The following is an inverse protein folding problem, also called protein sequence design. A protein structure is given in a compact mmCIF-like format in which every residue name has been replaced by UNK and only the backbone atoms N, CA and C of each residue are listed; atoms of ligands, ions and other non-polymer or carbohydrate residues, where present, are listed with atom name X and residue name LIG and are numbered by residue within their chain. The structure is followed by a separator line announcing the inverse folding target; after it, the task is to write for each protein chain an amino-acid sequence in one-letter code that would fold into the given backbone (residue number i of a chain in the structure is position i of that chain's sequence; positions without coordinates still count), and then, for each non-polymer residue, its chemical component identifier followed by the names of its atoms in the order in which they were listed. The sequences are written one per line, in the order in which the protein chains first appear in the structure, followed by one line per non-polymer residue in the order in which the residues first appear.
data_IF_636724610433
#
_entry.id   IF_636724610433
#
_cell.length_a   1.000
_cell.length_b   1.000
_cell.length_c   1.000
_cell.angle_alpha   90.00
_cell.angle_beta   90.00
_cell.angle_gamma   90.00
#
_symmetry.space_group_name_H-M   'P 1'
#
loop_
_entity.id
_entity.type
_entity.pdbx_description
1 polymer ?
#
# COMPACT_ATOMS: atom_id res chain seq x y z
N UNK A 1 14.52 -11.12 20.51
CA UNK A 1 14.91 -11.39 19.17
C UNK A 1 15.81 -10.21 18.31
N UNK A 2 17.03 -10.08 18.76
CA UNK A 2 17.24 -8.95 17.35
C UNK A 2 17.49 -9.15 15.78
N UNK A 3 16.57 -9.18 15.25
CA UNK A 3 16.25 -8.82 13.49
C UNK A 3 17.22 -8.51 12.75
N UNK A 4 18.23 -9.38 12.87
CA UNK A 4 19.58 -8.97 11.91
C UNK A 4 19.50 -8.47 10.13
N UNK A 5 19.37 -7.51 9.70
CA UNK A 5 19.41 -7.29 8.13
C UNK A 5 20.77 -7.63 7.45
N UNK A 6 20.97 -8.32 6.76
CA UNK A 6 22.47 -7.88 5.51
C UNK A 6 22.21 -7.12 4.75
N UNK A 7 23.56 -6.64 4.37
CA UNK A 7 23.57 -5.72 3.31
C UNK A 7 22.75 -5.52 2.04
N UNK A 8 22.50 -6.99 1.71
CA UNK A 8 22.31 -6.90 0.26
C UNK A 8 20.43 -6.86 0.63
N UNK A 9 19.76 -7.30 1.38
CA UNK A 9 18.65 -7.11 2.13
C UNK A 9 18.28 -5.70 2.34
N UNK A 10 18.79 -5.01 2.81
CA UNK A 10 18.68 -3.43 3.11
C UNK A 10 18.87 -2.84 1.59
N UNK A 11 19.62 -3.11 0.76
CA UNK A 11 19.51 -2.96 -0.75
C UNK A 11 18.36 -2.92 -1.30
N UNK A 12 17.83 -4.35 -1.23
CA UNK A 12 16.73 -4.70 -2.07
C UNK A 12 15.71 -3.93 -1.68
N UNK A 13 15.30 -3.96 0.14
CA UNK A 13 14.47 -2.59 0.51
C UNK A 13 14.10 -1.54 -0.08
N UNK A 14 15.30 -0.91 0.12
CA UNK A 14 15.54 0.64 -0.29
C UNK A 14 15.22 0.91 -1.70
N UNK A 15 15.76 -0.02 -2.77
CA UNK A 15 15.20 -0.06 -4.17
C UNK A 15 14.24 0.01 -4.23
N UNK A 16 13.27 -1.47 -3.41
CA UNK A 16 11.61 -1.25 -3.95
C UNK A 16 11.29 0.16 -3.28
N UNK A 17 11.72 -0.01 -1.66
CA UNK A 17 10.88 1.70 -1.68
C UNK A 17 11.12 2.67 -2.36
N UNK A 18 12.14 3.16 -2.95
CA UNK A 18 12.47 4.14 -3.73
C UNK A 18 11.41 3.67 -5.11
N UNK A 19 11.07 2.83 -5.74
CA UNK A 19 10.34 2.47 -7.27
C UNK A 19 9.08 3.19 -6.45
N UNK A 20 8.17 2.26 -5.22
CA UNK A 20 6.56 3.15 -4.19
C UNK A 20 6.80 4.41 -4.55
N UNK A 21 7.85 4.86 -3.63
CA UNK A 21 8.05 6.36 -3.55
C UNK A 21 7.98 7.40 -4.99
N UNK A 22 8.60 6.67 -5.77
CA UNK A 22 8.57 7.33 -7.33
C UNK A 22 7.01 7.25 -7.94
N UNK A 23 6.76 5.66 -7.70
CA UNK A 23 5.01 5.55 -8.22
C UNK A 23 4.26 6.86 -7.20
N UNK A 24 4.47 6.54 -6.04
CA UNK A 24 3.49 7.73 -5.18
C UNK A 24 3.74 9.17 -5.53
N UNK A 25 4.69 9.52 -5.67
CA UNK A 25 4.52 10.53 -5.94
C UNK A 25 4.14 11.38 -7.16
N UNK A 26 4.95 10.66 -8.59
CA UNK A 26 4.76 11.28 -9.92
C UNK A 26 2.49 11.00 -10.00
N UNK A 27 2.39 9.69 -9.88
CA UNK A 27 1.14 9.43 -9.95
C UNK A 27 0.31 10.09 -9.21
N UNK A 28 1.03 10.41 -7.91
CA UNK A 28 -0.22 11.63 -6.84
C UNK A 28 -0.58 12.80 -7.29
N UNK A 29 0.68 13.33 -7.99
CA UNK A 29 0.75 14.62 -8.52
C UNK A 29 -0.14 14.34 -10.08
N UNK A 30 -0.02 13.29 -10.78
CA UNK A 30 -1.32 12.83 -12.25
C UNK A 30 -2.31 12.94 -11.81
N UNK A 31 -2.95 12.06 -10.95
CA UNK A 31 -4.43 11.52 -10.69
C UNK A 31 -4.69 13.02 -9.50
N UNK A 32 -4.32 13.70 -9.09
CA UNK A 32 -4.40 14.88 -8.80
C UNK A 32 -5.23 15.67 -9.89
N UNK A 33 -4.00 16.38 -10.79
CA UNK A 33 -4.11 16.86 -11.49
C UNK A 33 -5.65 16.50 -12.69
N UNK A 34 -5.62 15.49 -13.15
CA UNK A 34 -6.95 14.65 -13.79
C UNK A 34 -7.86 14.68 -12.83
N UNK A 35 -7.68 14.86 -11.51
CA UNK A 35 -8.91 15.09 -10.44
C UNK A 35 -9.59 13.56 -10.65
N UNK A 36 -8.85 12.65 -10.47
CA UNK A 36 -9.65 11.14 -10.52
C UNK A 36 -10.17 10.87 -9.02
N UNK A 37 -11.23 10.45 -9.23
CA UNK A 37 -12.36 10.05 -7.59
C UNK A 37 -11.21 8.87 -7.12
N UNK A 38 -11.22 8.34 -5.58
CA UNK A 38 -10.86 7.19 -5.25
C UNK A 38 -8.80 7.15 -5.72
N UNK A 39 -7.97 8.36 -6.00
CA UNK A 39 -6.28 8.22 -6.09
C UNK A 39 -6.11 7.25 -5.32
N UNK A 40 -6.40 7.27 -3.95
CA UNK A 40 -5.69 6.93 -2.76
C UNK A 40 -5.67 5.84 -3.13
N UNK A 41 -6.97 4.62 -3.75
CA UNK A 41 -7.28 3.53 -3.55
C UNK A 41 -6.03 2.70 -4.62
N UNK A 42 -6.02 3.41 -5.82
CA UNK A 42 -5.39 3.14 -6.92
C UNK A 42 -3.70 3.14 -6.70
N UNK A 43 -3.09 3.87 -5.82
CA UNK A 43 -1.63 4.39 -5.79
C UNK A 43 -1.33 3.20 -4.27
N UNK A 44 -2.67 3.42 -3.17
CA UNK A 44 -2.30 2.11 -2.42
C UNK A 44 -2.34 0.86 -3.25
N UNK A 45 -2.98 0.55 -4.15
CA UNK A 45 -2.94 -0.63 -5.17
C UNK A 45 -1.71 -1.01 -5.59
N UNK A 46 -1.26 -0.33 -6.10
CA UNK A 46 -0.24 -0.37 -7.12
C UNK A 46 1.10 -0.37 -5.84
N UNK A 47 1.05 -0.15 -4.57
CA UNK A 47 2.05 0.13 -3.39
C UNK A 47 2.13 -0.99 -2.71
N UNK A 48 1.19 -1.78 -2.64
CA UNK A 48 1.09 -2.88 -2.12
C UNK A 48 1.61 -3.86 -2.91
N UNK A 49 1.72 -4.08 -3.97
CA UNK A 49 2.01 -5.30 -4.98
C UNK A 49 3.69 -4.87 -4.84
N UNK A 50 4.40 -3.25 -4.80
CA UNK A 50 5.71 -3.38 -4.68
C UNK A 50 6.26 -4.02 -3.03
N UNK A 51 4.82 -3.41 -2.37
CA UNK A 51 5.59 -4.16 -0.70
C UNK A 51 5.25 -5.75 -0.87
N UNK A 52 4.52 -6.04 -1.07
CA UNK A 52 4.59 -7.24 -1.06
C UNK A 52 5.51 -8.29 -1.40
N UNK A 53 6.03 -8.05 -2.96
CA UNK A 53 7.05 -8.58 -3.61
C UNK A 53 8.70 -8.48 -2.29
N UNK A 54 8.82 -6.84 -2.03
CA UNK A 54 10.14 -6.76 -0.63
C UNK A 54 9.15 -8.01 0.37
N UNK A 55 8.59 -7.83 0.67
CA UNK A 55 7.89 -9.03 1.88
C UNK A 55 8.52 -10.23 1.62
N UNK A 56 8.46 -10.83 0.50
CA UNK A 56 8.72 -12.05 0.03
C UNK A 56 9.75 -12.56 -0.22
N UNK A 57 10.75 -11.53 -0.71
CA UNK A 57 11.83 -11.55 -1.27
C UNK A 57 12.50 -11.24 -0.15
N UNK A 58 12.71 -10.71 0.91
CA UNK A 58 13.22 -10.34 2.48
C UNK A 58 12.16 -11.11 3.35
N UNK A 59 12.07 -12.03 4.00
CA UNK A 59 10.82 -12.79 4.67
C UNK A 59 10.94 -12.46 6.00
N UNK A 60 12.08 -11.40 6.83
CA UNK A 60 12.00 -10.95 7.85
C UNK A 60 10.56 -9.82 8.20
N UNK A 61 10.37 -10.06 9.81
CA UNK A 61 9.90 -9.08 11.00
C UNK A 61 10.23 -7.59 10.51
N UNK A 62 9.46 -6.64 10.13
CA UNK A 62 9.50 -4.87 10.09
C UNK A 62 10.10 -4.54 8.73
N UNK A 63 10.56 -5.72 7.90
CA UNK A 63 10.35 -5.22 6.40
C UNK A 63 9.63 -4.53 5.78
N UNK A 64 8.17 -4.73 5.90
CA UNK A 64 7.20 -3.71 5.74
C UNK A 64 7.33 -2.61 5.66
N UNK A 65 7.36 -2.33 7.29
CA UNK A 65 7.83 -1.04 7.98
C UNK A 65 9.00 -0.26 7.82
N UNK A 66 10.17 -1.16 7.63
CA UNK A 66 11.19 -0.55 7.01
C UNK A 66 10.93 0.41 5.43
N UNK A 67 10.43 -0.30 5.01
CA UNK A 67 9.71 0.02 3.17
C UNK A 67 9.16 1.29 3.14
N UNK A 68 7.89 0.73 4.17
CA UNK A 68 7.03 2.22 4.10
C UNK A 68 7.66 3.27 5.04
N UNK A 69 8.20 3.54 6.04
CA UNK A 69 8.51 4.29 6.64
C UNK A 69 9.80 5.60 5.82
N UNK A 70 10.47 4.13 5.01
CA UNK A 70 11.58 5.00 4.03
C UNK A 70 10.79 5.80 3.05
N UNK A 71 9.87 4.78 2.51
CA UNK A 71 9.01 5.62 1.74
C UNK A 71 8.17 6.75 1.76
N UNK A 72 7.80 7.06 3.19
CA UNK A 72 6.66 7.99 3.67
C UNK A 72 8.02 8.89 4.06
N UNK A 73 9.20 8.69 3.95
CA UNK A 73 10.50 9.74 4.42
C UNK A 73 10.44 10.45 3.33
N UNK A 74 10.84 9.27 2.13
CA UNK A 74 11.23 10.07 0.88
C UNK A 74 9.85 11.42 0.22
N UNK A 75 8.40 10.47 0.23
CA UNK A 75 7.92 11.58 -0.16
C UNK A 75 7.30 12.28 0.63
N UNK A 76 7.62 12.89 1.71
CA UNK A 76 7.90 13.76 2.59
C UNK A 76 8.71 15.13 2.27
N UNK A 77 9.97 14.23 1.48
CA UNK A 77 10.85 15.54 1.11
C UNK A 77 10.21 16.14 0.28
N UNK A 78 9.76 15.37 -0.95
CA UNK A 78 9.67 15.73 -2.00
C UNK A 78 8.43 16.45 -1.99
N UNK A 79 7.53 16.43 -1.41
CA UNK A 79 6.22 17.48 -1.37
C UNK A 79 5.77 18.15 -0.10
N UNK A 80 7.31 17.89 0.77
CA UNK A 80 7.01 19.13 1.99
C UNK A 80 5.64 18.70 3.10
N UNK A 81 5.55 20.07 3.99
CA UNK A 81 4.53 20.23 4.68
C UNK A 81 3.02 19.84 3.97
N UNK A 82 2.43 19.67 2.63
CA UNK A 82 1.23 19.32 2.12
C UNK A 82 0.94 18.42 1.54
N UNK A 83 2.00 17.06 2.00
CA UNK A 83 2.61 15.58 2.40
C UNK A 83 1.57 14.92 3.61
N UNK A 84 1.65 15.86 4.96
CA UNK A 84 1.37 15.33 6.38
C UNK A 84 0.31 14.44 5.98
N UNK A 85 -0.74 14.80 5.65
CA UNK A 85 -2.07 13.31 5.25
C UNK A 85 -1.31 12.59 4.32
N UNK A 86 -1.22 12.43 3.58
CA UNK A 86 -0.65 11.21 3.24
C UNK A 86 0.67 10.57 3.22
N UNK A 87 1.58 10.99 4.42
CA UNK A 87 2.32 10.50 4.94
C UNK A 87 2.15 9.30 6.45
N UNK A 88 0.71 10.30 6.97
CA UNK A 88 -0.01 9.61 7.70
C UNK A 88 -0.53 7.87 7.31
N UNK A 89 -1.60 8.31 6.31
CA UNK A 89 -1.87 7.26 5.51
C UNK A 89 -0.91 6.06 5.54
N UNK A 90 0.39 6.23 4.43
CA UNK A 90 0.88 5.11 4.51
C UNK A 90 1.77 4.74 5.93
N UNK A 91 2.38 5.41 6.35
CA UNK A 91 2.42 5.10 8.09
C UNK A 91 1.68 3.70 8.26
N UNK A 92 0.37 4.24 9.03
CA UNK A 92 -0.68 3.50 8.82
C UNK A 92 -0.78 2.55 8.55
N UNK A 93 -1.26 2.03 6.74
CA UNK A 93 -1.09 1.63 5.89
C UNK A 93 -0.22 0.32 6.26
N UNK A 94 1.26 0.86 6.07
CA UNK A 94 2.22 -0.18 6.70
C UNK A 94 2.20 -0.67 7.94
N UNK A 95 1.48 -0.39 8.91
CA UNK A 95 1.60 -0.87 9.96
C UNK A 95 0.87 -2.33 10.01
N UNK A 96 -0.42 -1.58 9.56
CA UNK A 96 -1.70 -2.65 9.14
C UNK A 96 -1.33 -4.07 8.86
N UNK A 97 -0.53 -3.62 7.60
CA UNK A 97 0.07 -4.50 6.54
C UNK A 97 0.91 -5.50 7.69
N UNK A 98 1.94 -5.00 8.34
CA UNK A 98 2.94 -5.67 8.99
C UNK A 98 1.96 -6.42 10.26
N UNK A 99 1.31 -5.76 10.51
CA UNK A 99 0.46 -6.87 12.13
C UNK A 99 0.11 -8.14 11.31
N UNK A 100 -0.71 -8.04 9.95
CA UNK A 100 -1.49 -9.24 8.84
C UNK A 100 0.06 -9.99 9.05
N UNK A 101 1.01 -9.65 7.86
CA UNK A 101 2.27 -10.47 7.79
C UNK A 101 3.17 -10.43 9.20
N UNK A 102 2.83 -10.71 10.08
CA UNK A 102 4.04 -10.91 11.49
C UNK A 102 4.43 -12.06 11.43
N UNK A 103 3.78 -13.19 10.71
CA UNK A 103 4.37 -14.33 10.40
C UNK A 103 5.72 -14.28 10.21
N UNK A 104 6.76 -14.96 10.44
CA UNK A 104 8.03 -15.53 9.91
C UNK A 104 8.68 -15.83 8.21
N UNK A 105 6.94 -16.41 7.91
CA UNK A 105 6.80 -17.65 6.88
C UNK A 105 5.02 -17.36 6.16
N UNK A 106 4.84 -15.94 5.82
CA UNK A 106 3.50 -15.33 5.76
C UNK A 106 3.15 -16.73 4.59
N UNK A 107 2.16 -16.81 4.53
CA UNK A 107 1.57 -17.49 3.71
C UNK A 107 0.63 -17.30 2.67
N UNK A 108 0.22 -17.41 1.11
CA UNK A 108 -0.80 -16.64 0.57
C UNK A 108 -1.78 -16.08 0.88
N UNK A 109 -2.46 -16.56 1.59
CA UNK A 109 -3.28 -15.67 2.26
C UNK A 109 -2.82 -14.52 3.11
N UNK A 110 -2.07 -15.05 3.45
CA UNK A 110 -1.51 -13.51 5.02
C UNK A 110 -1.78 -12.36 4.11
N UNK A 111 -0.81 -12.83 2.96
CA UNK A 111 -1.28 -11.52 1.84
C UNK A 111 -1.85 -10.82 1.30
N UNK A 112 -3.21 -11.74 1.05
CA UNK A 112 -4.72 -11.30 0.77
C UNK A 112 -5.26 -10.50 1.79
N UNK A 113 -5.03 -11.17 2.89
CA UNK A 113 -5.45 -10.18 4.25
C UNK A 113 -4.82 -9.27 4.50
N UNK A 114 -3.37 -8.99 4.17
CA UNK A 114 -2.81 -7.97 4.37
C UNK A 114 -3.27 -7.05 3.68
N UNK A 115 -2.92 -7.38 2.52
CA UNK A 115 -3.78 -6.43 0.98
C UNK A 115 -4.76 -5.75 1.44
N UNK A 116 -6.12 -6.83 2.00
CA UNK A 116 -7.25 -6.55 2.28
C UNK A 116 -7.64 -5.25 3.48
N UNK A 117 -6.39 -5.17 4.14
CA UNK A 117 -6.65 -4.58 5.71
C UNK A 117 -5.85 -2.71 4.99
N UNK A 118 -4.92 -2.90 4.51
CA UNK A 118 -4.17 -1.91 3.65
C UNK A 118 -5.14 -1.62 2.87
N UNK A 119 -5.75 -1.75 1.92
CA UNK A 119 -6.37 -1.08 1.07
C UNK A 119 -7.76 -0.45 1.72
N UNK A 120 -8.51 -1.65 2.52
CA UNK A 120 -9.46 -1.08 3.81
C UNK A 120 -9.09 0.36 4.32
N UNK A 121 -7.97 0.34 4.96
CA UNK A 121 -7.53 1.58 5.84
C UNK A 121 -7.55 3.15 4.75
N UNK A 122 -7.60 3.03 3.40
CA UNK A 122 -7.62 4.33 2.43
C UNK A 122 -9.19 4.41 2.54
N UNK A 123 -10.32 3.78 2.56
CA UNK A 123 -11.14 3.99 2.56
C UNK A 123 -11.28 4.68 3.86
N UNK A 124 -11.24 4.17 4.80
CA UNK A 124 -11.19 4.91 6.53
C UNK A 124 -10.34 6.05 6.23
N UNK A 125 -9.30 6.19 6.14
CA UNK A 125 -8.30 7.52 6.05
C UNK A 125 -8.51 9.05 5.67
N UNK A 126 -9.64 9.32 4.82
CA UNK A 126 -10.04 10.43 4.33
C UNK A 126 -11.02 10.69 6.22
N UNK A 127 -11.79 9.98 6.86
CA UNK A 127 -12.54 10.37 7.89
C UNK A 127 -11.43 10.95 8.72
N UNK A 128 -10.54 9.72 9.38
CA UNK A 128 -9.42 10.22 9.90
C UNK A 128 -8.95 11.96 9.99
N UNK A 129 -8.45 11.94 8.62
CA UNK A 129 -7.74 13.34 7.91
C UNK A 129 -8.65 14.21 8.19
N UNK A 130 -9.81 14.68 7.23
CA UNK A 130 -11.02 15.48 7.21
C UNK A 130 -11.73 15.32 7.94
N UNK A 131 -12.19 14.53 8.84
CA UNK A 131 -12.95 14.69 9.62
C UNK A 131 -12.60 15.50 11.18
N UNK A 132 -10.95 14.97 11.48
CA UNK A 132 -10.86 14.84 13.08
C UNK A 132 -9.36 15.72 13.01
N UNK A 133 -8.86 15.68 12.09
CA UNK A 133 -7.60 16.45 11.79
C UNK A 133 -7.63 17.87 10.84
N UNK A 134 -8.80 18.26 10.13
CA UNK A 134 -9.41 19.11 9.31
C UNK A 134 -10.11 20.45 9.77
N UNK A 135 -10.99 19.54 10.74
CA UNK A 135 -12.06 20.02 11.97
C UNK A 135 -13.44 20.15 11.19
N UNK A 136 -13.56 19.69 9.80
CA UNK A 136 -14.44 19.66 8.79
C UNK A 136 -16.41 18.89 9.35
N UNK A 137 -15.41 18.27 10.66
CA UNK A 137 -17.13 17.19 10.96
C UNK A 137 -16.67 15.55 9.82
N UNK A 138 -17.40 14.44 10.43
CA UNK A 138 -17.39 13.61 10.19
C UNK A 138 -18.54 13.47 8.92
N UNK A 139 -19.51 14.41 8.64
CA UNK A 139 -20.98 14.41 8.08
C UNK A 139 -20.67 14.95 6.97
N UNK A 140 -19.88 16.11 6.70
CA UNK A 140 -19.50 16.28 5.12
C UNK A 140 -18.20 15.79 4.45
N UNK A 141 -17.70 14.50 5.38
CA UNK A 141 -16.84 13.89 4.64
C UNK A 141 -17.66 12.87 3.88
N UNK A 142 -18.41 12.08 4.68
CA UNK A 142 -19.88 11.52 4.75
C UNK A 142 -20.28 11.96 3.37
N UNK A 143 -21.22 13.22 3.14
CA UNK A 143 -21.65 13.73 2.24
C UNK A 143 -20.86 13.43 0.95
N UNK A 144 -19.78 14.03 0.78
CA UNK A 144 -18.55 13.88 -0.50
C UNK A 144 -18.27 12.35 -1.06
N UNK A 145 -18.41 11.18 -0.45
CA UNK A 145 -18.11 10.22 -0.28
C UNK A 145 -19.67 9.55 -1.31
N UNK A 146 -20.30 10.18 -0.83
CA UNK A 146 -22.14 9.41 -1.54
C UNK A 146 -21.96 10.29 -2.85
N UNK A 147 -22.04 11.55 -2.90
CA UNK A 147 -22.13 12.30 -3.70
C UNK A 147 -20.95 11.74 -5.20
N UNK A 148 -19.97 11.23 -4.89
CA UNK A 148 -18.64 10.68 -5.96
C UNK A 148 -19.39 9.31 -6.01
N UNK A 149 -19.54 8.37 -4.91
CA UNK A 149 -20.32 7.01 -5.11
C UNK A 149 -21.87 7.01 -6.23
N UNK A 150 -22.37 7.94 -5.73
CA UNK A 150 -23.32 7.88 -6.32
C UNK A 150 -23.35 8.55 -8.23
N UNK A 151 -22.39 9.47 -8.09
CA UNK A 151 -22.08 9.83 -9.92
C UNK A 151 -21.79 8.99 -10.27
N UNK A 152 -21.15 7.57 -10.22
CA UNK A 152 -20.30 6.64 -10.43
C UNK A 152 -21.26 5.59 -10.96
N UNK A 153 -22.14 5.07 -9.81
CA UNK A 153 -23.07 3.46 -10.11
C UNK A 153 -24.44 4.27 -10.13
N UNK A 154 -25.20 5.59 -10.40
CA UNK A 154 -26.18 6.29 -10.48
C UNK A 154 -27.75 6.04 -9.17
N UNK A 155 -26.77 5.15 -8.48
CA UNK A 155 -28.15 4.65 -7.36
C UNK A 155 -28.60 6.14 -6.71
N UNK A 156 -30.10 5.60 -6.51
CA UNK A 156 -31.08 6.84 -5.69
C UNK A 156 -30.69 6.51 -3.84
N UNK A 157 -30.23 7.20 -3.13
CA UNK A 157 -30.49 7.52 -1.83
C UNK A 157 -30.32 5.92 -0.91
N UNK A 158 -29.95 4.77 -1.08
CA UNK A 158 -29.39 3.97 0.27
C UNK A 158 -28.19 4.27 0.58
N UNK A 159 -27.93 5.18 1.01
CA UNK A 159 -26.99 5.79 2.13
C UNK A 159 -26.11 4.50 2.72
N UNK A 160 -26.32 3.58 3.15
CA UNK A 160 -25.75 2.27 3.88
C UNK A 160 -25.06 1.17 2.79
N UNK A 161 -26.21 1.35 1.68
CA UNK A 161 -25.55 0.21 0.52
C UNK A 161 -24.58 0.49 0.01
N UNK A 162 -24.24 1.80 -0.79
CA UNK A 162 -23.38 2.76 -1.66
C UNK A 162 -22.16 2.38 -0.73
N UNK A 163 -22.20 2.70 0.82
CA UNK A 163 -21.18 3.04 1.65
C UNK A 163 -20.29 1.32 1.69
N UNK A 164 -21.19 0.60 2.09
CA UNK A 164 -21.05 -0.91 1.79
C UNK A 164 -20.58 -1.52 0.97
N UNK A 165 -20.60 -1.33 -0.38
CA UNK A 165 -20.72 -2.11 -1.43
C UNK A 165 -19.05 -1.32 -2.17
N UNK A 166 -18.87 0.22 -1.72
CA UNK A 166 -17.69 0.44 -2.13
C UNK A 166 -16.59 0.12 -0.72
N UNK A 167 -16.86 -0.31 0.30
CA UNK A 167 -15.80 -0.84 1.26
C UNK A 167 -15.39 -2.17 0.88
N UNK A 168 -16.40 -3.03 0.60
CA UNK A 168 -16.37 -4.77 0.02
C UNK A 168 -15.42 -4.66 -1.42
N UNK A 169 -15.63 -3.65 -2.31
CA UNK A 169 -15.00 -3.35 -3.68
C UNK A 169 -13.14 -3.07 -3.11
N UNK A 170 -13.42 -2.46 -1.86
CA UNK A 170 -11.67 -1.80 -1.60
C UNK A 170 -11.16 -3.04 -1.03
N UNK A 171 -11.84 -3.77 -0.34
CA UNK A 171 -11.13 -5.03 0.44
C UNK A 171 -10.78 -6.08 -0.68
N UNK A 172 -12.19 -6.21 -1.84
CA UNK A 172 -11.53 -7.19 -3.13
C UNK A 172 -10.32 -6.67 -3.56
N UNK A 173 -10.49 -5.60 -3.84
CA UNK A 173 -9.12 -4.73 -4.51
C UNK A 173 -7.72 -5.10 -3.66
N UNK A 174 -7.78 -4.95 -2.41
CA UNK A 174 -6.97 -5.54 -1.77
C UNK A 174 -6.22 -6.23 -1.56
N UNK A 175 -6.88 -7.42 -1.53
CA UNK A 175 -6.87 -8.72 -1.92
C UNK A 175 -6.63 -9.59 -3.20
N UNK A 176 -6.60 -8.83 -4.43
CA UNK A 176 -6.00 -8.85 -5.96
C UNK A 176 -4.62 -8.63 -5.49
N UNK A 177 -4.53 -7.38 -4.91
CA UNK A 177 -3.31 -6.37 -4.92
C UNK A 177 -2.09 -7.90 -4.32
N UNK A 178 -2.84 -8.01 -2.56
CA UNK A 178 -2.42 -9.36 -2.33
C UNK A 178 -1.97 -10.33 -3.04
N UNK A 179 -2.49 -11.08 -4.17
CA UNK A 179 -2.57 -12.72 -5.00
C UNK A 179 -1.67 -11.85 -5.87
N UNK A 180 -1.26 -10.78 -6.60
CA UNK A 180 -1.13 -10.54 -7.26
C UNK A 180 0.70 -10.49 -6.78
N UNK A 181 1.28 -9.63 -5.65
CA UNK A 181 2.12 -9.33 -5.39
C UNK A 181 2.69 -10.49 -5.09
N UNK A 182 2.68 -11.31 -3.90
CA UNK A 182 2.82 -12.99 -3.71
C UNK A 182 3.13 -13.30 -5.36
N UNK A 183 1.81 -13.54 -6.40
CA UNK A 183 2.37 -14.50 -7.38
C UNK A 183 3.56 -14.32 -8.29
N UNK A 184 3.77 -12.66 -8.18
CA UNK A 184 4.84 -11.56 -8.96
C UNK A 184 6.20 -12.10 -8.58
N UNK A 185 6.35 -12.01 -6.76
CA UNK A 185 7.62 -12.85 -6.20
C UNK A 185 8.04 -13.62 -6.28
N UNK A 186 6.94 -14.88 -6.43
CA UNK A 186 6.99 -16.18 -6.61
C UNK A 186 7.73 -16.70 -8.42
N UNK A 187 7.38 -15.82 -8.96
CA UNK A 187 8.35 -15.88 -10.55
C UNK A 187 9.27 -15.30 -10.72
N UNK A 188 9.33 -14.04 -9.75
CA UNK A 188 10.89 -13.75 -9.53
C UNK A 188 11.87 -14.92 -9.09
N UNK A 189 11.50 -14.97 -7.80
CA UNK A 189 12.29 -16.57 -6.99
C UNK A 189 13.04 -17.34 -7.48
N UNK A 190 11.58 -18.26 -8.59
CA UNK A 190 11.59 -18.98 -9.47
C UNK A 190 12.64 -18.95 -10.79
N UNK A 191 12.47 -18.03 -11.07
CA UNK A 191 13.81 -17.69 -12.18
C UNK A 191 15.27 -17.12 -11.82
N UNK A 192 15.38 -16.70 -10.28
CA UNK A 192 16.82 -16.19 -9.58
C UNK A 192 17.19 -17.91 -9.64
N UNK A 193 16.34 -18.33 -8.66
CA UNK A 193 17.10 -20.19 -8.81
C UNK A 193 17.04 -21.21 -10.05
N UNK A 194 17.06 -20.56 -11.03
CA UNK A 194 16.69 -21.64 -12.16
C UNK A 194 18.05 -21.49 -12.60
N UNK A 195 18.46 -19.60 -12.74
CA UNK A 195 20.16 -19.29 -13.61
C UNK A 195 20.90 -20.85 -13.20
N UNK A 196 21.50 -20.81 -14.01
CA UNK A 196 23.18 -22.02 -13.56
C UNK A 196 24.53 -21.62 -13.04
N UNK A 197 24.85 -21.90 -12.35
CA UNK A 197 25.92 -21.65 -10.87
C UNK A 197 27.02 -20.76 -11.28
N UNK A 198 27.28 -20.78 -12.90
CA UNK A 198 28.30 -20.17 -13.86
C UNK A 198 28.53 -18.39 -13.58
N UNK A 199 26.94 -17.84 -13.22
CA UNK A 199 26.53 -16.49 -13.03
C UNK A 199 26.80 -15.78 -11.49
N UNK A 200 26.60 -16.66 -11.04
CA UNK A 200 26.92 -16.89 -8.83
C UNK A 200 28.58 -16.18 -8.50
N UNK A 201 29.04 -16.08 -8.96
CA UNK A 201 30.77 -15.65 -8.78
C UNK A 201 30.70 -14.03 -9.02
N UNK A 202 30.06 -13.54 -8.09
CA UNK A 202 30.29 -12.19 -7.93
C UNK A 202 29.63 -11.52 -6.66
N UNK A 203 30.30 -12.45 -5.85
CA UNK A 203 30.68 -12.04 -4.39
C UNK A 203 31.57 -12.06 -4.21
N UNK A 204 32.13 -10.08 -3.78
CA UNK A 204 33.21 -9.90 -3.14
C UNK A 204 32.84 -8.65 -1.92
#
# INVERSE_FOLDING_TARGET
MRVKFTTREIALLALLSTVWAAIEVNFGILLQTLQVPFKGAFLTFLALIVLFIGRDLVPKRGAVLLMGLTTAFIKFIFLGGMAISPVIGIFMEVILVEMCLYQNQPRNYSFCLAGAAGLAWTFVHPFFTQGLLAGWGILKVYKILIEKGAALFGFDQQFFGIFLLLFVIHILLGAIAGAIGFKFSQLIIRRYYSLPVCERSYDY
#
